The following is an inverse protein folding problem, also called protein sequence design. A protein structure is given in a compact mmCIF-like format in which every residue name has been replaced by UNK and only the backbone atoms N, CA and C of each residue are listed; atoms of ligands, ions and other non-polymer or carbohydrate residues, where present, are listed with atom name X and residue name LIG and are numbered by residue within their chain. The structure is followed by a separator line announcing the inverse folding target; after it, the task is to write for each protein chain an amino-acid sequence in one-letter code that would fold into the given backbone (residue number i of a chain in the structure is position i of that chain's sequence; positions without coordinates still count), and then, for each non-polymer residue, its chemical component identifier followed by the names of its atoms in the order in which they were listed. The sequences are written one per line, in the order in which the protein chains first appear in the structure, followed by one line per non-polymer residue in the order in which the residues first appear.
data_IF_606099884997
#
_entry.id   IF_606099884997
#
_cell.length_a   1.000
_cell.length_b   1.000
_cell.length_c   1.000
_cell.angle_alpha   90.00
_cell.angle_beta   90.00
_cell.angle_gamma   90.00
#
_symmetry.space_group_name_H-M   'P 1'
#
loop_
_entity.id
_entity.type
_entity.pdbx_description
1 polymer ?
#
# COMPACT_ATOMS: atom_id res chain seq x y z
N UNK A 1 -51.01 10.28 -10.81
CA UNK A 1 -49.77 11.33 -10.24
C UNK A 1 -48.72 10.69 -10.98
N UNK A 2 -49.01 11.19 -11.97
CA UNK A 2 -47.93 12.22 -13.49
C UNK A 2 -46.48 11.25 -13.49
N UNK A 3 -45.97 10.65 -14.63
CA UNK A 3 -45.30 9.68 -15.46
C UNK A 3 -44.11 11.31 -15.31
N UNK A 4 -42.88 10.21 -15.30
CA UNK A 4 -41.67 11.08 -15.59
C UNK A 4 -41.34 10.99 -16.84
N UNK A 5 -42.07 12.27 -17.61
CA UNK A 5 -41.83 12.67 -19.07
C UNK A 5 -40.45 13.19 -18.72
N UNK A 6 -39.44 13.67 -19.77
CA UNK A 6 -38.53 14.59 -19.53
C UNK A 6 -37.65 15.01 -20.05
N UNK A 7 -36.32 14.00 -20.25
CA UNK A 7 -34.86 13.61 -20.42
C UNK A 7 -35.44 14.29 -21.87
N UNK A 8 -35.57 15.52 -22.04
CA UNK A 8 -34.96 16.41 -23.27
C UNK A 8 -33.82 16.28 -23.78
N UNK A 9 -33.46 15.28 -24.62
CA UNK A 9 -32.34 15.13 -25.53
C UNK A 9 -32.91 16.09 -26.66
N UNK A 10 -31.98 16.99 -26.30
CA UNK A 10 -32.36 18.37 -27.59
C UNK A 10 -32.23 17.67 -29.22
N UNK A 11 -33.52 17.69 -29.43
CA UNK A 11 -33.73 17.30 -30.87
C UNK A 11 -33.11 18.31 -31.56
N UNK A 12 -31.42 18.18 -32.20
CA UNK A 12 -30.46 18.80 -32.71
C UNK A 12 -31.16 18.83 -34.22
N UNK A 13 -31.81 19.27 -34.83
CA UNK A 13 -33.22 19.83 -36.09
C UNK A 13 -32.32 18.50 -36.79
N UNK A 14 -32.53 17.79 -37.62
CA UNK A 14 -32.34 16.59 -38.54
C UNK A 14 -32.53 17.77 -40.13
N UNK A 15 -31.84 18.80 -40.32
CA UNK A 15 -31.83 19.65 -41.55
C UNK A 15 -29.89 20.11 -41.24
N UNK A 16 -29.56 20.06 -42.56
CA UNK A 16 -28.18 20.51 -42.96
C UNK A 16 -27.69 19.03 -42.68
N UNK A 17 -27.35 18.00 -43.52
CA UNK A 17 -26.38 16.88 -43.69
C UNK A 17 -26.24 17.49 -45.53
N UNK A 18 -25.59 18.93 -44.88
CA UNK A 18 -24.71 19.24 -46.31
C UNK A 18 -23.65 17.87 -46.76
N UNK A 19 -23.36 17.21 -47.57
CA UNK A 19 -22.32 16.13 -47.78
C UNK A 19 -21.51 16.91 -46.87
N UNK A 20 -20.67 15.82 -46.28
CA UNK A 20 -19.75 16.10 -44.97
C UNK A 20 -18.59 15.71 -46.42
N UNK A 21 -17.75 16.81 -47.37
CA UNK A 21 -17.13 16.86 -48.33
C UNK A 21 -15.29 16.78 -47.86
N UNK A 22 -15.33 16.64 -46.50
CA UNK A 22 -14.07 16.48 -45.67
C UNK A 22 -13.08 15.41 -45.99
N UNK A 23 -12.47 14.62 -47.01
CA UNK A 23 -11.92 13.52 -47.79
C UNK A 23 -10.77 13.36 -46.39
N UNK A 24 -10.64 13.91 -45.74
CA UNK A 24 -9.36 13.17 -44.31
C UNK A 24 -10.34 12.88 -42.99
N UNK A 25 -11.64 13.50 -42.80
CA UNK A 25 -12.84 12.65 -42.36
C UNK A 25 -13.41 11.50 -42.57
N UNK A 26 -13.69 11.27 -43.80
CA UNK A 26 -14.29 10.52 -44.16
C UNK A 26 -13.25 8.78 -44.91
N UNK A 27 -11.75 9.50 -45.11
CA UNK A 27 -10.69 8.69 -44.78
C UNK A 27 -10.59 7.76 -43.42
N UNK A 28 -10.57 8.87 -42.59
CA UNK A 28 -10.27 8.14 -41.09
C UNK A 28 -11.86 7.62 -40.69
N UNK A 29 -13.10 7.77 -41.02
CA UNK A 29 -14.14 6.96 -40.75
C UNK A 29 -13.98 5.39 -41.46
N UNK A 30 -13.32 5.54 -42.66
CA UNK A 30 -13.01 4.03 -43.19
C UNK A 30 -12.21 3.41 -42.72
N UNK A 31 -11.21 3.81 -42.13
CA UNK A 31 -9.91 3.05 -41.20
C UNK A 31 -10.48 3.01 -40.38
N UNK A 32 -11.15 3.87 -39.54
CA UNK A 32 -12.01 3.18 -38.45
C UNK A 32 -12.70 2.12 -38.87
N UNK A 33 -13.98 1.70 -39.15
CA UNK A 33 -14.03 0.40 -39.45
C UNK A 33 -13.17 0.00 -40.28
N UNK A 34 -12.13 -0.24 -40.72
CA UNK A 34 -11.29 -1.20 -41.20
C UNK A 34 -10.55 -1.78 -39.99
N UNK A 35 -10.50 -1.13 -39.04
CA UNK A 35 -9.37 -1.37 -38.18
C UNK A 35 -9.91 -1.93 -36.62
N UNK A 36 -11.54 -1.69 -36.83
CA UNK A 36 -12.15 -1.31 -35.72
C UNK A 36 -11.57 -0.87 -34.66
N UNK A 37 -10.91 0.52 -35.14
CA UNK A 37 -10.34 0.99 -33.64
C UNK A 37 -10.78 2.88 -33.66
N UNK A 38 -10.86 3.42 -32.46
CA UNK A 38 -11.25 4.59 -32.42
C UNK A 38 -9.85 5.73 -32.97
N UNK A 39 -9.27 4.84 -33.09
CA UNK A 39 -7.72 6.04 -32.93
C UNK A 39 -7.83 7.04 -34.28
N UNK A 40 -7.73 6.38 -35.45
CA UNK A 40 -8.19 7.53 -36.38
C UNK A 40 -9.26 8.46 -36.48
N UNK A 41 -10.22 8.13 -35.72
CA UNK A 41 -11.68 9.75 -35.21
C UNK A 41 -10.45 10.28 -34.53
N UNK A 42 -10.03 9.88 -33.56
CA UNK A 42 -9.43 10.79 -32.24
C UNK A 42 -8.29 11.74 -33.10
N UNK A 43 -7.61 11.12 -34.19
CA UNK A 43 -6.37 11.23 -34.44
C UNK A 43 -6.93 12.71 -35.45
N UNK A 44 -8.02 12.55 -35.99
CA UNK A 44 -8.62 13.78 -36.66
C UNK A 44 -9.59 14.50 -36.44
N UNK A 45 -9.67 14.57 -35.19
CA UNK A 45 -10.41 15.11 -34.50
C UNK A 45 -9.68 15.98 -33.52
N UNK A 46 -8.21 15.62 -33.00
CA UNK A 46 -6.80 15.96 -32.65
C UNK A 46 -6.53 17.50 -33.73
N UNK A 47 -6.10 16.83 -34.86
CA UNK A 47 -5.89 17.33 -36.06
C UNK A 47 -6.75 18.60 -36.28
N UNK A 48 -8.11 19.22 -36.32
CA UNK A 48 -8.91 19.98 -36.40
C UNK A 48 -9.05 20.75 -35.01
N UNK A 49 -8.43 20.54 -33.88
CA UNK A 49 -8.76 20.96 -32.70
C UNK A 49 -7.56 22.05 -32.67
N UNK A 50 -6.36 21.20 -32.93
CA UNK A 50 -4.94 22.12 -33.78
C UNK A 50 -4.97 23.30 -34.68
N UNK A 51 -5.58 22.46 -35.81
CA UNK A 51 -6.10 23.55 -36.76
C UNK A 51 -6.96 24.50 -36.45
N UNK A 52 -7.73 24.78 -36.03
CA UNK A 52 -8.93 25.45 -35.38
C UNK A 52 -8.22 26.36 -34.53
N UNK A 53 -7.20 26.31 -33.45
CA UNK A 53 -6.48 26.99 -32.73
C UNK A 53 -5.29 27.86 -33.48
N UNK A 54 -4.87 27.52 -34.57
CA UNK A 54 -4.11 28.12 -35.09
C UNK A 54 -4.25 29.46 -35.87
N UNK A 55 -5.37 28.78 -36.74
CA UNK A 55 -6.24 29.89 -37.35
C UNK A 55 -6.94 30.76 -36.49
N UNK A 56 -7.39 30.88 -35.58
CA UNK A 56 -7.70 31.78 -34.37
C UNK A 56 -7.13 32.44 -34.19
N UNK A 57 -5.27 31.98 -34.15
CA UNK A 57 -4.36 32.49 -33.80
C UNK A 57 -3.38 33.21 -34.64
N UNK A 58 -4.07 33.64 -36.26
CA UNK A 58 -3.90 33.99 -37.40
C UNK A 58 -2.53 33.26 -38.06
N UNK A 59 -1.81 32.13 -37.23
CA UNK A 59 -1.41 31.03 -37.83
C UNK A 59 -1.75 30.26 -39.21
N UNK A 60 -1.53 30.43 -40.32
CA UNK A 60 -2.35 29.62 -41.35
C UNK A 60 -2.09 28.64 -41.17
N UNK A 61 -2.87 27.79 -42.31
CA UNK A 61 -3.42 26.64 -41.98
C UNK A 61 -2.16 25.11 -42.35
N UNK A 62 -2.15 24.43 -41.17
CA UNK A 62 -1.34 23.12 -41.05
C UNK A 62 -0.89 22.28 -42.18
N UNK A 63 0.06 22.60 -43.51
CA UNK A 63 -0.03 21.67 -44.60
C UNK A 63 1.04 20.44 -43.79
N UNK A 64 1.21 19.99 -43.33
CA UNK A 64 1.63 18.34 -42.81
C UNK A 64 2.11 17.55 -44.71
N UNK A 65 3.11 18.54 -44.62
CA UNK A 65 4.03 17.70 -45.78
C UNK A 65 4.04 15.92 -44.94
N UNK A 66 3.67 15.17 -46.47
CA UNK A 66 4.16 13.89 -45.51
C UNK A 66 5.44 13.12 -45.94
N UNK A 67 6.38 13.68 -45.25
CA UNK A 67 7.71 14.02 -45.11
C UNK A 67 8.11 12.28 -44.82
N UNK A 68 8.29 11.59 -46.09
CA UNK A 68 8.67 10.06 -46.33
C UNK A 68 9.64 10.14 -45.96
N UNK A 69 9.98 9.78 -44.33
CA UNK A 69 11.68 9.90 -43.95
C UNK A 69 12.02 8.39 -44.55
N UNK A 70 13.46 9.08 -44.73
CA UNK A 70 14.41 7.86 -45.71
C UNK A 70 14.61 7.08 -44.72
N UNK A 71 14.90 5.70 -44.77
CA UNK A 71 14.89 4.49 -44.49
C UNK A 71 15.94 4.12 -44.29
N UNK A 72 16.44 4.87 -43.21
CA UNK A 72 17.87 4.62 -42.89
C UNK A 72 18.40 2.98 -42.15
N UNK A 73 18.66 2.75 -43.05
CA UNK A 73 19.27 1.49 -42.93
C UNK A 73 20.68 1.28 -41.72
N UNK A 74 20.22 1.12 -40.71
CA UNK A 74 21.45 0.79 -39.68
C UNK A 74 22.85 -0.30 -40.42
N UNK A 75 24.00 0.30 -40.30
CA UNK A 75 25.41 0.07 -40.44
C UNK A 75 25.26 -1.65 -39.73
N UNK A 76 26.15 -2.44 -39.96
CA UNK A 76 26.56 -3.60 -39.43
C UNK A 76 27.10 -3.42 -38.16
N UNK A 77 27.81 -2.47 -37.87
CA UNK A 77 28.36 -2.00 -36.87
C UNK A 77 27.31 -1.42 -35.48
N UNK A 78 26.23 -0.86 -35.91
CA UNK A 78 25.08 0.26 -34.84
C UNK A 78 24.39 -1.11 -34.75
N UNK A 79 23.72 -2.27 -35.53
CA UNK A 79 23.64 -3.26 -35.59
C UNK A 79 23.82 -3.86 -34.11
N UNK A 80 25.05 -4.45 -34.33
CA UNK A 80 26.20 -5.32 -33.27
C UNK A 80 25.92 -4.33 -31.57
N UNK A 81 26.19 -2.99 -31.81
CA UNK A 81 26.00 -2.17 -30.81
C UNK A 81 24.45 -2.01 -30.15
N UNK A 82 23.42 -2.33 -30.86
CA UNK A 82 22.22 -2.04 -30.40
C UNK A 82 22.20 -3.64 -29.46
N UNK A 83 22.26 -4.35 -30.31
CA UNK A 83 21.92 -6.43 -29.64
C UNK A 83 23.04 -6.42 -28.45
N UNK A 84 24.18 -5.61 -28.75
CA UNK A 84 25.14 -5.79 -26.91
C UNK A 84 24.12 -4.52 -25.92
N UNK A 85 23.73 -3.27 -26.68
CA UNK A 85 22.96 -2.73 -25.31
C UNK A 85 21.53 -3.45 -25.03
N UNK A 86 20.61 -3.80 -25.79
CA UNK A 86 19.70 -5.01 -25.66
C UNK A 86 20.02 -6.34 -24.67
N UNK A 87 21.32 -6.54 -24.55
CA UNK A 87 21.36 -7.87 -23.35
C UNK A 87 21.88 -7.40 -22.37
N UNK A 88 23.13 -6.21 -22.64
CA UNK A 88 23.26 -5.71 -21.17
C UNK A 88 21.84 -5.40 -20.40
N UNK A 89 20.85 -4.37 -21.21
CA UNK A 89 19.49 -4.14 -20.78
C UNK A 89 18.87 -5.10 -20.21
N UNK A 90 18.61 -6.40 -20.81
CA UNK A 90 17.76 -7.18 -20.78
C UNK A 90 18.93 -7.78 -18.48
N UNK A 91 19.89 -8.17 -19.28
CA UNK A 91 20.66 -8.60 -17.90
C UNK A 91 20.14 -7.71 -16.66
N UNK A 92 20.50 -6.01 -17.22
CA UNK A 92 19.93 -5.47 -15.57
C UNK A 92 18.93 -5.41 -15.34
N UNK A 93 18.00 -5.61 -16.03
CA UNK A 93 16.35 -5.94 -15.53
C UNK A 93 16.27 -7.18 -15.05
N UNK A 94 16.69 -8.32 -15.50
CA UNK A 94 16.76 -9.73 -14.61
C UNK A 94 17.41 -8.79 -13.02
N UNK A 95 18.35 -8.60 -12.99
CA UNK A 95 19.45 -8.31 -11.72
C UNK A 95 18.56 -7.26 -10.99
N UNK A 96 17.99 -6.39 -11.57
CA UNK A 96 17.47 -4.75 -11.06
C UNK A 96 16.03 -5.75 -10.17
N UNK A 97 15.15 -6.47 -10.93
CA UNK A 97 13.95 -7.47 -10.02
C UNK A 97 14.28 -8.68 -9.55
N UNK A 98 15.38 -9.28 -9.70
CA UNK A 98 16.09 -9.95 -8.85
C UNK A 98 16.56 -9.23 -7.49
N UNK A 99 17.24 -8.40 -7.33
CA UNK A 99 17.52 -7.15 -5.97
C UNK A 99 16.10 -7.02 -5.59
N UNK A 100 15.10 -6.73 -6.34
CA UNK A 100 14.19 -6.06 -5.80
C UNK A 100 13.28 -7.38 -4.95
N UNK A 101 13.27 -8.59 -5.51
CA UNK A 101 12.83 -9.89 -4.89
C UNK A 101 13.27 -9.88 -3.73
N UNK A 102 14.58 -9.93 -3.60
CA UNK A 102 15.52 -10.58 -2.49
C UNK A 102 15.07 -9.10 -1.36
N UNK A 103 15.39 -8.01 -1.52
CA UNK A 103 14.96 -6.72 -0.68
C UNK A 103 13.61 -7.53 -0.01
N UNK A 104 12.72 -7.56 -0.63
CA UNK A 104 11.19 -8.32 -0.14
C UNK A 104 11.39 -9.45 0.40
N UNK A 105 12.46 -10.34 0.12
CA UNK A 105 12.50 -11.78 1.66
C UNK A 105 12.86 -11.15 2.70
N UNK A 106 14.37 -10.34 2.25
CA UNK A 106 15.33 -9.53 3.60
C UNK A 106 13.91 -9.14 4.54
N UNK A 107 13.17 -8.06 4.18
CA UNK A 107 11.97 -7.44 4.53
C UNK A 107 10.87 -8.79 5.36
N UNK A 108 10.38 -9.32 4.45
CA UNK A 108 9.41 -10.20 5.21
C UNK A 108 10.11 -10.87 6.23
N UNK A 109 11.42 -11.81 6.00
CA UNK A 109 12.31 -12.22 7.01
C UNK A 109 12.71 -11.20 8.49
N UNK A 110 12.60 -10.17 8.35
CA UNK A 110 12.80 -9.25 9.34
C UNK A 110 11.70 -9.02 10.22
N UNK A 111 10.44 -8.48 10.08
CA UNK A 111 8.97 -8.35 9.92
C UNK A 111 8.81 -9.96 10.93
N UNK A 112 8.61 -11.28 10.28
CA UNK A 112 8.88 -12.00 11.45
C UNK A 112 9.64 -12.39 12.30
N UNK A 113 10.63 -12.17 12.57
CA UNK A 113 11.35 -12.38 13.11
C UNK A 113 11.45 -11.11 14.79
N UNK A 114 11.02 -9.79 14.01
CA UNK A 114 10.62 -8.80 14.78
C UNK A 114 8.76 -9.37 16.00
N UNK A 115 7.83 -9.96 14.91
CA UNK A 115 6.86 -10.36 15.69
C UNK A 115 6.75 -11.43 16.51
N UNK A 116 8.05 -12.61 16.08
CA UNK A 116 8.38 -13.38 17.25
C UNK A 116 8.90 -12.74 18.67
N UNK A 117 9.67 -11.70 18.84
CA UNK A 117 10.60 -11.03 19.56
C UNK A 117 9.21 -10.71 20.13
N UNK A 118 8.21 -9.87 19.65
CA UNK A 118 7.03 -9.39 20.17
C UNK A 118 6.35 -10.23 20.92
N UNK A 119 5.97 -11.02 20.37
CA UNK A 119 5.18 -12.08 21.25
C UNK A 119 6.07 -12.86 22.24
N UNK A 120 7.07 -12.90 22.25
CA UNK A 120 7.88 -13.61 23.74
C UNK A 120 8.08 -12.60 24.83
N UNK A 121 8.28 -11.25 24.13
CA UNK A 121 8.26 -10.46 24.97
C UNK A 121 6.86 -9.86 25.80
N UNK A 122 6.22 -10.37 25.04
CA UNK A 122 4.49 -9.70 25.56
C UNK A 122 4.34 -11.24 26.61
N UNK A 123 4.40 -12.30 26.35
CA UNK A 123 4.32 -13.64 27.38
C UNK A 123 5.33 -13.06 28.41
N UNK A 124 5.99 -12.58 28.47
CA UNK A 124 7.12 -12.25 29.65
C UNK A 124 6.27 -11.59 30.74
N UNK A 125 6.06 -10.40 29.77
CA UNK A 125 5.35 -8.83 30.49
C UNK A 125 3.93 -10.30 31.47
N UNK A 126 3.16 -10.69 30.55
CA UNK A 126 2.39 -11.38 31.79
C UNK A 126 2.75 -12.23 32.38
N UNK A 127 3.85 -13.05 32.44
CA UNK A 127 4.24 -14.19 33.55
C UNK A 127 4.90 -13.06 34.62
N UNK A 128 5.49 -11.99 34.26
CA UNK A 128 6.05 -11.31 35.59
C UNK A 128 4.91 -10.78 36.22
N UNK A 129 3.86 -10.02 35.52
CA UNK A 129 2.93 -9.57 36.52
C UNK A 129 1.96 -10.48 36.70
N UNK A 130 1.93 -11.34 36.60
CA UNK A 130 1.53 -12.57 37.46
C UNK A 130 1.92 -12.77 38.51
N UNK A 131 3.42 -13.56 38.42
CA UNK A 131 4.50 -13.10 39.77
C UNK A 131 3.82 -11.89 40.45
N UNK A 132 4.03 -10.94 40.15
CA UNK A 132 4.19 -9.73 41.25
C UNK A 132 2.68 -9.61 41.68
N UNK A 133 1.39 -9.91 41.25
CA UNK A 133 0.22 -9.73 41.81
C UNK A 133 0.17 -11.35 42.35
N UNK A 134 1.06 -12.00 42.75
CA UNK A 134 1.23 -12.99 43.79
C UNK A 134 1.67 -12.86 44.52
N UNK A 135 2.91 -12.31 44.67
CA UNK A 135 3.63 -11.40 45.54
C UNK A 135 3.21 -10.30 46.37
N UNK A 136 2.50 -9.37 45.47
CA UNK A 136 1.85 -8.87 46.11
C UNK A 136 0.56 -9.28 47.23
N UNK A 137 0.08 -10.35 46.73
CA UNK A 137 -0.68 -10.81 47.78
C UNK A 137 -0.30 -11.59 48.62
N UNK A 138 0.59 -12.19 49.02
CA UNK A 138 1.10 -12.65 49.93
C UNK A 138 1.88 -11.77 50.76
N UNK A 139 2.35 -10.56 50.55
CA UNK A 139 2.68 -9.44 51.00
C UNK A 139 1.79 -9.13 51.65
N UNK A 140 0.53 -8.51 51.14
CA UNK A 140 -0.90 -7.93 51.68
C UNK A 140 -1.16 -9.17 52.82
N UNK A 141 -1.31 -10.20 52.70
CA UNK A 141 -1.89 -11.12 53.58
C UNK A 141 -1.17 -11.12 54.75
N UNK A 142 0.06 -11.45 54.34
CA UNK A 142 1.14 -10.97 55.78
C UNK A 142 1.39 -9.51 56.49
N UNK A 143 0.90 -8.38 55.92
CA UNK A 143 1.04 -7.38 56.78
C UNK A 143 -0.71 -7.25 57.24
N UNK A 144 -1.44 -8.08 56.63
CA UNK A 144 -3.10 -8.16 57.48
C UNK A 144 -3.09 -9.33 58.28
N UNK A 145 -1.92 -10.34 58.51
CA UNK A 145 -2.42 -11.28 59.20
C UNK A 145 -1.26 -11.55 60.40
N UNK A 146 -0.25 -11.33 59.93
CA UNK A 146 1.27 -11.31 60.82
C UNK A 146 1.35 -9.92 61.52
N UNK A 147 2.02 -10.79 62.87
CA UNK A 147 2.83 -9.31 63.69
C UNK A 147 3.77 -8.77 63.18
N UNK A 148 3.76 -8.59 62.07
CA UNK A 148 5.20 -7.73 60.94
C UNK A 148 5.02 -6.54 61.88
N UNK A 149 5.53 -5.52 62.64
CA UNK A 149 5.47 -4.08 62.48
C UNK A 149 6.57 -4.02 61.64
N UNK A 150 6.12 -3.52 60.16
CA UNK A 150 7.13 -3.43 58.85
C UNK A 150 7.69 -1.51 59.62
N UNK A 151 9.01 -1.68 59.77
CA UNK A 151 9.60 -0.78 60.17
C UNK A 151 9.47 0.41 58.72
N UNK A 152 8.57 1.49 58.75
CA UNK A 152 8.70 2.14 57.68
C UNK A 152 9.45 3.20 58.10
N UNK A 153 10.59 2.98 57.28
CA UNK A 153 11.99 4.28 57.28
C UNK A 153 11.62 5.28 56.42
N UNK A 154 11.40 6.40 56.62
CA UNK A 154 11.05 7.42 56.29
C UNK A 154 11.56 8.20 54.76
N UNK A 155 10.74 8.49 54.14
CA UNK A 155 10.73 9.24 52.82
C UNK A 155 11.44 10.20 53.36
N UNK A 156 12.90 10.73 52.66
CA UNK A 156 13.26 11.69 52.62
C UNK A 156 13.96 11.72 50.58
N UNK A 157 12.96 12.53 50.17
CA UNK A 157 13.67 13.37 49.19
C UNK A 157 14.17 12.97 48.10
N UNK A 158 13.73 12.68 46.85
CA UNK A 158 14.63 13.01 45.28
C UNK A 158 13.42 13.81 44.84
N UNK A 159 13.43 14.99 44.82
CA UNK A 159 12.56 15.79 44.07
C UNK A 159 13.81 16.41 43.09
N UNK A 160 14.18 15.92 41.85
CA UNK A 160 14.78 16.48 40.58
C UNK A 160 15.04 15.51 39.44
N UNK A 161 13.80 15.85 38.75
CA UNK A 161 13.80 15.91 37.54
C UNK A 161 12.77 16.01 36.67
N UNK A 162 11.66 17.09 37.14
CA UNK A 162 10.14 17.42 36.72
C UNK A 162 10.48 19.32 37.02
N UNK A 163 11.45 19.61 35.13
CA UNK A 163 10.72 20.73 34.78
C UNK A 163 11.69 20.27 32.90
N UNK A 164 10.20 19.98 32.38
CA UNK A 164 10.19 19.56 31.28
C UNK A 164 9.06 19.62 30.98
N UNK A 165 7.91 20.08 31.19
CA UNK A 165 6.80 20.05 30.37
C UNK A 165 6.80 20.83 29.27
N UNK A 166 7.64 20.68 28.41
CA UNK A 166 7.42 20.91 26.95
C UNK A 166 6.07 20.66 26.44
N UNK A 167 4.52 21.19 26.00
CA UNK A 167 4.06 20.90 25.22
C UNK A 167 4.56 20.42 23.75
N UNK A 168 4.93 19.66 23.56
CA UNK A 168 4.95 19.32 22.01
C UNK A 168 3.82 17.88 22.41
N UNK A 169 2.35 18.38 21.93
CA UNK A 169 1.71 17.75 21.04
C UNK A 169 1.62 16.93 19.74
N UNK A 170 2.65 16.38 20.25
CA UNK A 170 3.20 15.24 18.58
C UNK A 170 1.92 14.74 18.86
N UNK A 171 0.83 15.12 18.62
CA UNK A 171 -0.44 14.53 17.04
C UNK A 171 0.09 13.08 16.92
N UNK A 172 0.51 12.13 17.73
CA UNK A 172 0.69 10.99 16.73
C UNK A 172 -0.32 11.00 16.11
N UNK A 173 -1.04 11.58 14.94
CA UNK A 173 -1.80 11.54 13.88
C UNK A 173 -1.44 9.95 13.06
N UNK A 174 -2.67 8.95 14.01
CA UNK A 174 -2.33 7.85 13.00
C UNK A 174 -2.86 8.19 12.02
N UNK A 175 -1.79 8.44 11.18
CA UNK A 175 -2.12 8.89 9.35
C UNK A 175 -2.55 7.10 8.98
N UNK A 176 -3.74 6.86 8.67
CA UNK A 176 -4.44 6.33 7.93
C UNK A 176 -3.12 6.19 6.46
N UNK A 177 -2.43 5.52 6.45
CA UNK A 177 -1.98 5.09 5.22
C UNK A 177 -3.01 4.68 4.47
N UNK A 178 -3.52 6.26 3.72
CA UNK A 178 -4.78 5.50 2.71
C UNK A 178 -4.12 4.49 1.50
N UNK A 179 -5.02 3.83 1.65
CA UNK A 179 -4.40 2.46 0.66
C UNK A 179 -4.77 2.99 -0.92
N UNK A 180 -3.24 3.59 -1.03
CA UNK A 180 -3.09 3.75 -2.85
C UNK A 180 -3.01 2.34 -3.47
N UNK A 181 -4.15 2.31 -4.60
CA UNK A 181 -4.50 1.05 -4.68
C UNK A 181 -3.35 0.38 -5.44
N UNK A 182 -2.45 -0.32 -5.44
CA UNK A 182 -1.08 -0.71 -6.08
C UNK A 182 -1.60 -2.49 -5.76
N UNK A 183 -2.53 -2.32 -6.96
CA UNK A 183 -2.99 -4.00 -7.56
C UNK A 183 -1.92 -4.67 -8.15
N UNK A 184 -1.35 -5.84 -6.74
CA UNK A 184 -0.96 -7.13 -7.28
C UNK A 184 -0.68 -7.52 -6.01
N UNK A 185 0.11 -7.02 -4.81
CA UNK A 185 1.22 -7.17 -4.03
C UNK A 185 0.69 -8.00 -2.63
N UNK A 186 -0.81 -7.29 -2.56
CA UNK A 186 -1.72 -7.24 -1.42
C UNK A 186 -1.66 -9.13 -0.74
N UNK A 187 -1.93 -9.73 -1.58
CA UNK A 187 -2.08 -11.14 -1.40
C UNK A 187 -1.28 -12.26 -0.36
N UNK A 188 0.16 -11.80 -0.87
CA UNK A 188 0.92 -12.56 0.33
C UNK A 188 1.46 -11.85 1.46
N UNK A 189 1.60 -10.81 2.09
CA UNK A 189 1.73 -10.34 3.19
C UNK A 189 0.52 -10.66 4.26
N UNK A 190 -1.04 -10.80 3.80
CA UNK A 190 -2.09 -11.21 4.37
C UNK A 190 -2.13 -12.71 4.88
N UNK A 191 -1.32 -13.72 3.95
CA UNK A 191 -1.14 -14.63 4.25
C UNK A 191 -0.51 -15.23 5.46
N UNK A 192 0.93 -14.22 5.71
CA UNK A 192 2.35 -14.12 6.88
C UNK A 192 1.32 -14.15 8.15
N UNK A 193 0.45 -13.21 8.17
CA UNK A 193 0.08 -12.55 8.85
C UNK A 193 -1.39 -13.97 9.91
N UNK A 194 -1.48 -14.57 8.89
CA UNK A 194 -1.99 -16.13 9.49
C UNK A 194 -1.62 -16.82 9.85
N UNK A 195 -0.64 -17.27 9.44
CA UNK A 195 0.17 -18.22 9.95
C UNK A 195 0.91 -18.09 11.59
N UNK A 196 1.48 -16.56 11.83
CA UNK A 196 1.99 -16.13 12.94
C UNK A 196 0.88 -16.31 13.72
N UNK A 197 -0.20 -15.22 13.89
CA UNK A 197 -1.27 -15.51 14.55
C UNK A 197 -1.91 -16.82 14.90
N UNK A 198 -1.65 -17.95 14.34
CA UNK A 198 -1.58 -19.66 14.81
C UNK A 198 -0.37 -19.91 15.54
N UNK A 199 0.54 -19.69 15.51
CA UNK A 199 1.52 -19.42 16.30
C UNK A 199 2.09 -19.16 17.84
N UNK A 200 1.23 -17.89 18.15
CA UNK A 200 1.25 -16.94 19.03
C UNK A 200 -0.32 -17.42 20.01
N UNK A 201 -0.63 -18.63 19.81
CA UNK A 201 -1.83 -18.92 20.38
C UNK A 201 -0.79 -19.94 21.44
N UNK A 202 -1.86 -19.29 22.66
CA UNK A 202 -1.54 -19.79 24.24
C UNK A 202 -1.33 -21.52 23.79
N UNK A 203 -0.84 -22.34 24.15
CA UNK A 203 -0.59 -23.60 24.41
C UNK A 203 -1.81 -23.98 26.02
N UNK A 204 -2.72 -24.37 25.75
CA UNK A 204 -3.31 -24.39 26.45
C UNK A 204 -2.81 -25.30 28.35
N UNK A 205 -2.59 -24.37 29.25
CA UNK A 205 -1.95 -24.79 29.72
C UNK A 205 -2.56 -26.20 30.01
N UNK A 206 -2.03 -27.21 30.77
CA UNK A 206 -2.46 -28.76 30.84
C UNK A 206 -2.79 -28.80 31.98
N UNK A 207 -4.74 -29.75 32.04
CA UNK A 207 -5.19 -28.88 33.25
C UNK A 207 -4.89 -30.33 34.11
N UNK A 208 -3.81 -30.45 34.52
CA UNK A 208 -3.10 -31.86 35.04
C UNK A 208 -2.30 -30.71 36.11
N UNK A 209 -2.33 -29.88 37.02
CA UNK A 209 -1.76 -29.57 38.25
C UNK A 209 -3.11 -29.30 39.37
N UNK A 210 -4.66 -29.27 39.83
CA UNK A 210 -4.72 -29.77 40.54
C UNK A 210 -4.95 -30.73 41.51
N UNK A 211 -4.15 -31.62 42.47
CA UNK A 211 -4.02 -32.47 42.94
C UNK A 211 -3.29 -32.68 43.63
N UNK A 212 -2.93 -32.20 44.93
CA UNK A 212 -2.06 -32.35 45.74
C UNK A 212 -2.09 -31.50 46.91
N UNK A 213 -2.94 -30.94 47.62
CA UNK A 213 -3.08 -29.88 48.72
C UNK A 213 -4.56 -29.91 49.42
N UNK A 214 -4.57 -31.30 49.97
CA UNK A 214 -5.94 -31.25 50.82
C UNK A 214 -5.45 -32.50 51.59
N UNK A 215 -4.84 -32.46 52.52
CA UNK A 215 -4.84 -33.07 53.93
C UNK A 215 -3.76 -32.14 54.69
N UNK A 216 -4.32 -31.84 55.83
CA UNK A 216 -3.73 -31.36 56.90
C UNK A 216 -4.97 -30.37 57.57
N UNK A 217 -5.65 -31.04 58.26
CA UNK A 217 -5.93 -30.20 59.29
C UNK A 217 -7.22 -31.05 60.22
N UNK A 218 -6.90 -31.99 60.89
CA UNK A 218 -7.92 -32.71 61.71
C UNK A 218 -6.97 -32.54 63.17
N UNK A 219 -7.42 -31.72 64.07
CA UNK A 219 -7.06 -31.68 65.47
C UNK A 219 -6.99 -30.34 65.54
#
# INVERSE_FOLDING_TARGET
MTTMADFHILNVDPVMLGEVEDENLMKAIEESRRERSTMPLIKQELRYTIQYRRLSSGQGEMVVEEDTQPEYKLTNDEVRKRYRRREQNRQSSVRCRGKRKEYGKTLEKTVSELELKQCDLQLDIQRLNLEKKHLEKLIKRHLKHGKCKSRTTRQTTAKQLEKGSGDHDSKVEVQNIEQTPTTKTSNRLISVNKHVMRKCRPHKLSSNQVGMVSLLSVH
#
